data_IF_739989571497
#
_entry.id   IF_739989571497
#
_cell.length_a   1.000
_cell.length_b   1.000
_cell.length_c   1.000
_cell.angle_alpha   90.00
_cell.angle_beta   90.00
_cell.angle_gamma   90.00
#
_symmetry.space_group_name_H-M   'P 1'
#
loop_
_entity.id
_entity.type
_entity.pdbx_description
1 polymer ?
#
# COMPACT_ATOMS: atom_id res chain seq x y z
N UNK A 1 35.14 57.49 -1.39
CA UNK A 1 34.28 56.78 -0.90
C UNK A 1 34.51 56.77 0.55
N UNK A 2 33.77 57.48 1.63
CA UNK A 2 33.70 57.89 2.92
C UNK A 2 32.72 57.50 3.29
N UNK A 3 31.68 56.52 3.58
CA UNK A 3 30.44 56.63 3.71
C UNK A 3 30.53 55.68 5.06
N UNK A 4 31.74 55.40 6.31
CA UNK A 4 32.39 54.39 7.06
C UNK A 4 32.50 55.25 8.06
N UNK A 5 33.30 56.70 8.21
CA UNK A 5 33.69 57.45 9.43
C UNK A 5 32.43 58.58 9.51
N UNK A 6 31.51 58.21 11.01
CA UNK A 6 31.02 59.37 11.03
C UNK A 6 31.52 60.16 11.94
N UNK A 7 30.69 61.39 11.96
CA UNK A 7 31.77 62.49 12.84
C UNK A 7 31.64 62.29 14.68
N UNK A 8 32.87 62.66 14.78
CA UNK A 8 33.18 62.18 15.93
C UNK A 8 32.06 62.71 17.22
N UNK A 9 31.27 61.28 18.25
CA UNK A 9 30.32 62.34 18.69
C UNK A 9 29.04 61.50 18.42
N UNK A 10 29.06 60.51 16.62
CA UNK A 10 27.77 60.23 16.21
C UNK A 10 28.01 58.92 15.88
N UNK A 11 27.35 57.69 16.05
CA UNK A 11 27.59 56.56 16.08
C UNK A 11 27.77 56.08 14.25
N UNK A 12 28.51 55.67 13.95
CA UNK A 12 28.47 55.18 12.66
C UNK A 12 27.05 54.71 12.08
N UNK A 13 26.44 54.68 10.59
CA UNK A 13 25.42 54.39 10.26
C UNK A 13 25.80 52.72 9.98
N UNK A 14 27.10 52.46 9.84
CA UNK A 14 27.44 50.75 9.81
C UNK A 14 27.14 50.54 10.95
N UNK A 15 27.49 50.70 12.47
CA UNK A 15 27.34 50.38 13.51
C UNK A 15 25.88 49.98 13.86
N UNK A 16 25.22 51.19 13.72
CA UNK A 16 23.28 50.91 13.75
C UNK A 16 22.78 50.41 12.69
N UNK A 17 23.17 49.85 11.75
CA UNK A 17 23.02 48.88 10.74
C UNK A 17 23.40 47.26 11.49
N UNK A 18 24.48 47.20 12.00
CA UNK A 18 24.79 46.30 12.59
C UNK A 18 24.05 46.10 13.86
N UNK A 19 24.11 47.37 14.96
CA UNK A 19 23.62 46.77 15.73
C UNK A 19 21.60 46.39 15.84
N UNK A 20 20.78 46.72 14.52
CA UNK A 20 19.66 46.49 14.30
C UNK A 20 19.61 45.08 13.82
N UNK A 21 20.82 44.54 12.94
CA UNK A 21 21.27 43.22 12.63
C UNK A 21 21.28 42.24 13.52
N UNK A 22 21.81 43.05 14.42
CA UNK A 22 22.14 42.17 15.87
C UNK A 22 20.99 41.55 16.81
N UNK A 23 19.96 43.21 16.92
CA UNK A 23 18.64 42.87 17.30
C UNK A 23 17.67 42.56 16.76
N UNK A 24 17.93 42.18 15.69
CA UNK A 24 16.83 41.59 14.35
C UNK A 24 16.87 40.32 14.39
N UNK A 25 18.34 39.56 14.05
CA UNK A 25 18.61 38.19 14.48
C UNK A 25 17.82 37.63 14.97
N UNK A 26 17.76 37.62 16.49
CA UNK A 26 16.67 36.55 16.99
C UNK A 26 15.47 36.84 16.95
N UNK A 27 15.03 37.66 16.39
CA UNK A 27 13.33 37.72 15.99
C UNK A 27 13.67 36.28 15.01
N UNK A 28 14.31 37.01 13.77
CA UNK A 28 14.32 36.40 12.62
C UNK A 28 14.28 35.05 12.67
N UNK A 29 15.31 34.46 14.10
CA UNK A 29 15.44 33.12 14.07
C UNK A 29 14.39 32.12 14.83
N UNK A 30 13.88 33.21 15.34
CA UNK A 30 12.50 32.55 16.51
C UNK A 30 11.47 32.11 15.09
N UNK A 31 11.25 33.34 14.48
CA UNK A 31 10.02 33.02 13.05
C UNK A 31 10.95 31.95 12.06
N UNK A 32 12.05 31.05 12.02
CA UNK A 32 12.53 30.48 11.33
C UNK A 32 12.20 29.01 12.67
N UNK A 33 10.91 27.89 12.09
CA UNK A 33 11.05 26.78 12.29
C UNK A 33 12.36 26.24 12.98
N UNK A 34 12.31 25.43 13.90
CA UNK A 34 13.60 24.21 14.18
C UNK A 34 13.39 23.08 12.91
N UNK A 35 12.47 22.99 12.74
CA UNK A 35 12.33 21.99 11.44
C UNK A 35 13.57 22.47 10.22
N UNK A 36 13.94 23.52 9.97
CA UNK A 36 14.34 24.38 8.74
C UNK A 36 15.77 24.45 8.86
N UNK A 37 16.48 24.17 10.09
CA UNK A 37 17.80 23.92 10.69
C UNK A 37 18.26 22.46 10.81
N UNK A 38 17.35 21.73 10.82
CA UNK A 38 17.41 20.35 10.72
C UNK A 38 17.42 19.37 9.15
N UNK A 39 17.08 20.21 8.30
CA UNK A 39 16.33 19.61 7.05
C UNK A 39 15.29 18.77 6.64
N UNK A 40 14.73 18.60 8.02
CA UNK A 40 13.29 18.10 8.35
C UNK A 40 12.44 18.74 7.32
N UNK A 41 12.33 19.01 5.98
CA UNK A 41 11.21 19.40 5.26
C UNK A 41 9.99 18.25 5.04
N UNK A 42 9.68 17.42 6.74
CA UNK A 42 8.23 17.05 6.21
C UNK A 42 7.64 17.91 7.30
N UNK A 43 5.82 17.41 6.93
CA UNK A 43 4.56 18.00 7.13
C UNK A 43 4.84 17.85 9.07
N UNK A 44 4.95 18.10 9.87
CA UNK A 44 4.78 17.79 11.38
C UNK A 44 3.72 16.69 11.93
N UNK A 45 2.76 17.04 11.05
CA UNK A 45 1.48 15.99 11.06
C UNK A 45 1.98 14.69 9.99
N UNK A 46 2.65 14.52 9.17
CA UNK A 46 2.53 13.32 8.50
C UNK A 46 2.69 12.27 9.71
N UNK A 47 2.04 10.95 9.85
CA UNK A 47 2.51 10.01 9.88
C UNK A 47 3.70 9.38 10.65
N UNK A 48 4.61 9.87 11.44
CA UNK A 48 6.25 9.12 11.78
C UNK A 48 6.03 8.05 11.99
N UNK A 49 5.42 7.26 10.75
CA UNK A 49 6.12 6.09 10.41
C UNK A 49 7.38 5.27 11.07
N UNK A 50 7.43 5.12 12.14
CA UNK A 50 8.62 4.41 12.46
C UNK A 50 8.75 2.73 12.26
N UNK A 51 9.79 2.65 11.20
CA UNK A 51 9.53 1.55 11.26
C UNK A 51 10.36 0.40 11.68
N UNK A 52 9.90 -0.16 12.50
CA UNK A 52 10.27 -1.16 13.62
C UNK A 52 11.09 -2.13 12.65
N UNK A 53 12.09 -2.54 13.19
CA UNK A 53 12.87 -3.84 12.27
C UNK A 53 13.04 -4.96 13.46
N UNK A 54 12.90 -6.21 13.62
CA UNK A 54 12.78 -7.30 14.44
C UNK A 54 14.00 -7.61 13.99
N UNK A 55 15.42 -8.17 14.68
CA UNK A 55 16.23 -9.19 13.76
C UNK A 55 15.75 -10.70 15.06
N UNK A 56 15.15 -11.53 14.21
CA UNK A 56 14.17 -12.71 14.92
C UNK A 56 15.82 -13.44 15.12
N UNK A 57 15.88 -14.27 16.13
CA UNK A 57 16.76 -14.93 16.31
C UNK A 57 15.85 -16.48 16.58
N UNK A 58 15.59 -17.16 15.61
CA UNK A 58 14.73 -18.97 15.23
C UNK A 58 15.74 -19.60 15.89
N UNK A 59 14.76 -20.43 16.26
CA UNK A 59 15.36 -21.74 16.50
C UNK A 59 16.21 -22.44 15.60
N UNK A 60 17.62 -23.44 16.01
CA UNK A 60 17.95 -24.00 14.81
C UNK A 60 17.54 -25.03 14.14
N UNK A 61 16.46 -25.68 14.82
CA UNK A 61 15.87 -27.00 14.58
C UNK A 61 15.18 -26.99 13.15
N UNK A 62 14.51 -25.82 13.02
CA UNK A 62 13.63 -26.23 11.23
C UNK A 62 14.39 -25.67 10.25
N UNK A 63 14.29 -26.79 8.92
CA UNK A 63 14.97 -26.72 8.24
C UNK A 63 14.08 -25.25 6.76
N UNK A 64 14.38 -25.09 5.68
CA UNK A 64 13.96 -24.05 4.57
C UNK A 64 12.32 -24.47 4.45
N UNK A 65 11.41 -23.01 4.08
CA UNK A 65 10.17 -23.45 3.53
C UNK A 65 9.96 -24.37 2.00
N UNK A 66 8.98 -24.42 1.79
CA UNK A 66 9.47 -25.33 0.30
C UNK A 66 9.54 -24.14 -0.54
N UNK A 67 10.50 -24.50 -1.50
CA UNK A 67 10.56 -23.56 -2.32
C UNK A 67 11.57 -22.11 -2.43
N UNK A 68 12.20 -22.82 -1.00
CA UNK A 68 12.97 -21.55 -0.91
C UNK A 68 14.28 -22.28 -0.94
N UNK A 69 15.51 -20.53 -1.46
CA UNK A 69 16.73 -21.36 -1.48
C UNK A 69 17.32 -20.08 -0.16
N UNK A 70 18.50 -20.79 -0.24
CA UNK A 70 19.15 -19.87 1.02
C UNK A 70 20.29 -19.07 0.38
N UNK A 71 20.57 -17.91 1.12
CA UNK A 71 22.07 -17.50 0.40
C UNK A 71 23.00 -17.72 1.59
N UNK A 72 24.20 -16.91 1.33
CA UNK A 72 25.16 -17.69 2.37
C UNK A 72 25.42 -16.69 3.78
N UNK A 73 24.35 -15.94 4.02
CA UNK A 73 24.07 -14.97 5.11
C UNK A 73 23.25 -15.97 5.89
N UNK A 74 22.38 -16.88 4.97
CA UNK A 74 21.26 -17.70 5.57
C UNK A 74 19.99 -17.23 5.78
N UNK A 75 19.96 -16.45 4.67
CA UNK A 75 18.54 -15.57 4.37
C UNK A 75 17.77 -16.34 3.25
N UNK A 76 16.92 -16.50 3.25
CA UNK A 76 15.75 -16.56 2.59
C UNK A 76 15.43 -15.86 0.86
N UNK A 77 15.19 -16.90 -0.08
CA UNK A 77 15.06 -16.21 -1.38
C UNK A 77 13.50 -16.93 -1.99
N UNK A 78 12.28 -16.77 -2.32
CA UNK A 78 11.44 -17.23 -2.73
C UNK A 78 10.87 -16.25 -3.86
N UNK A 79 11.04 -16.89 -5.52
CA UNK A 79 10.57 -16.04 -5.90
C UNK A 79 9.17 -16.88 -7.10
N UNK A 80 9.12 -17.74 -6.55
CA UNK A 80 8.07 -18.84 -7.33
C UNK A 80 7.16 -19.94 -6.66
N UNK A 81 5.79 -19.66 -6.48
CA UNK A 81 5.19 -20.83 -5.68
C UNK A 81 3.94 -21.01 -6.18
N UNK A 82 3.45 -22.05 -6.63
CA UNK A 82 2.23 -22.88 -7.11
C UNK A 82 0.87 -21.59 -6.49
N UNK A 83 0.08 -21.05 -7.45
CA UNK A 83 -1.10 -20.67 -7.20
C UNK A 83 -2.29 -21.50 -6.11
N UNK A 84 -2.70 -21.32 -5.05
CA UNK A 84 -3.52 -22.24 -4.47
C UNK A 84 -4.98 -21.68 -4.55
N UNK A 85 -5.29 -22.51 -5.30
CA UNK A 85 -7.17 -22.24 -5.26
C UNK A 85 -7.83 -22.61 -4.34
N UNK A 86 -8.31 -21.52 -4.04
CA UNK A 86 -9.33 -21.56 -2.64
C UNK A 86 -10.92 -21.24 -2.98
N UNK A 87 -11.97 -21.80 -2.77
CA UNK A 87 -12.89 -21.11 -2.74
C UNK A 87 -13.39 -20.12 -1.75
N UNK A 88 -13.95 -18.86 -2.68
CA UNK A 88 -14.41 -17.86 -1.54
C UNK A 88 -15.30 -18.01 -0.40
N UNK A 89 -14.92 -17.92 0.82
CA UNK A 89 -16.15 -18.05 1.73
C UNK A 89 -16.65 -16.72 2.68
N UNK A 90 -17.49 -16.98 3.52
CA UNK A 90 -18.00 -15.57 4.57
C UNK A 90 -17.24 -15.43 5.54
N UNK A 91 -16.09 -15.98 5.71
CA UNK A 91 -15.58 -15.38 6.57
C UNK A 91 -14.38 -14.82 6.05
N UNK A 92 -14.59 -13.40 7.11
CA UNK A 92 -13.84 -12.04 6.57
C UNK A 92 -12.32 -11.83 7.19
N UNK A 93 -12.54 -12.26 8.73
CA UNK A 93 -11.91 -12.24 9.47
C UNK A 93 -10.98 -13.12 10.45
N UNK A 94 -9.42 -12.86 10.46
CA UNK A 94 -8.92 -13.43 11.13
C UNK A 94 -8.28 -12.38 11.83
N UNK A 95 -6.73 -12.91 12.56
CA UNK A 95 -6.25 -11.97 14.03
C UNK A 95 -5.45 -11.68 13.41
N UNK A 96 -4.60 -10.53 13.82
CA UNK A 96 -2.87 -9.92 13.58
C UNK A 96 -2.09 -10.21 14.65
N UNK A 97 -1.27 -10.80 14.95
CA UNK A 97 -0.18 -11.30 15.82
C UNK A 97 0.29 -10.13 16.22
N UNK A 98 0.74 -9.95 17.90
CA UNK A 98 1.64 -9.12 17.84
C UNK A 98 2.66 -9.20 17.10
N UNK A 99 3.58 -10.65 16.86
CA UNK A 99 4.29 -11.31 16.10
C UNK A 99 4.74 -10.86 15.05
N UNK A 100 5.03 -10.43 14.19
CA UNK A 100 4.82 -10.22 12.80
C UNK A 100 5.37 -11.67 11.93
N UNK A 101 6.29 -12.61 12.98
CA UNK A 101 6.70 -13.71 12.00
C UNK A 101 6.57 -14.70 12.77
N UNK A 102 6.04 -15.83 12.41
CA UNK A 102 6.42 -17.16 12.79
C UNK A 102 8.24 -17.78 13.61
N UNK A 103 8.37 -18.13 14.54
CA UNK A 103 9.43 -18.46 15.21
C UNK A 103 10.36 -19.13 14.15
N UNK A 104 9.44 -20.49 13.89
CA UNK A 104 10.10 -21.00 13.05
C UNK A 104 10.64 -20.81 11.45
N UNK A 105 10.10 -19.55 10.89
CA UNK A 105 10.40 -18.66 9.42
C UNK A 105 11.29 -17.88 9.89
N UNK A 106 11.42 -16.98 11.10
CA UNK A 106 12.15 -16.04 11.65
C UNK A 106 13.58 -15.82 11.19
N UNK A 107 14.35 -16.47 10.98
CA UNK A 107 15.79 -16.88 10.78
C UNK A 107 15.21 -16.65 9.52
N UNK A 108 14.88 -16.77 8.62
CA UNK A 108 14.83 -16.55 6.99
C UNK A 108 14.73 -15.22 6.64
N UNK A 109 14.44 -14.22 7.67
CA UNK A 109 13.69 -12.98 6.85
C UNK A 109 14.58 -12.06 7.45
N UNK A 110 14.79 -11.33 7.04
CA UNK A 110 16.12 -10.02 7.00
C UNK A 110 15.13 -9.19 7.91
N UNK A 111 13.96 -8.40 7.33
CA UNK A 111 13.24 -7.49 7.56
C UNK A 111 11.96 -7.44 7.08
N UNK A 112 11.02 -7.22 8.07
CA UNK A 112 10.08 -6.58 7.92
C UNK A 112 9.23 -5.31 8.21
N UNK A 113 9.12 -4.01 7.49
CA UNK A 113 9.06 -3.11 7.52
C UNK A 113 7.68 -2.80 7.89
N UNK A 114 7.41 -2.34 9.57
CA UNK A 114 5.94 -1.43 10.18
C UNK A 114 6.01 -0.21 10.24
N UNK A 115 4.74 0.36 9.98
CA UNK A 115 4.24 1.33 10.05
C UNK A 115 3.59 1.58 11.28
N UNK A 116 4.29 2.22 12.37
CA UNK A 116 4.21 2.69 13.95
C UNK A 116 3.25 4.02 13.58
N UNK A 117 2.08 4.59 13.43
CA UNK A 117 1.38 5.20 14.00
C UNK A 117 1.80 5.80 15.24
N UNK A 118 2.58 6.85 15.34
CA UNK A 118 2.97 7.97 16.81
C UNK A 118 2.03 8.38 17.11
N UNK A 119 1.33 9.53 16.72
CA UNK A 119 -0.19 9.97 16.90
C UNK A 119 -1.16 10.11 16.19
N UNK A 120 -2.27 9.04 16.19
CA UNK A 120 -2.90 9.72 14.82
C UNK A 120 -3.60 11.19 15.04
N UNK A 121 -3.12 12.37 14.19
CA UNK A 121 -3.88 13.47 14.16
C UNK A 121 -5.26 13.30 14.31
N UNK A 122 -6.33 13.78 15.05
CA UNK A 122 -7.16 13.55 15.12
C UNK A 122 -8.44 14.26 13.66
N UNK A 123 -8.07 14.59 12.78
CA UNK A 123 -8.40 15.25 11.79
C UNK A 123 -8.33 15.49 10.13
N UNK A 124 -7.57 14.05 9.84
CA UNK A 124 -7.35 13.87 8.63
C UNK A 124 -8.46 12.90 8.04
N UNK A 125 -9.95 12.98 7.66
CA UNK A 125 -10.89 11.98 6.68
C UNK A 125 -10.02 11.94 5.29
N UNK A 126 -9.17 11.03 5.18
CA UNK A 126 -8.94 11.12 3.71
C UNK A 126 -9.88 10.44 3.17
N UNK A 127 -10.49 11.66 2.20
CA UNK A 127 -11.43 12.04 0.91
C UNK A 127 -11.39 11.34 0.58
N UNK A 128 -11.31 9.80 0.12
CA UNK A 128 -10.87 8.88 -1.16
C UNK A 128 -11.80 9.38 -2.47
N UNK A 129 -11.35 9.79 -3.26
CA UNK A 129 -11.85 10.16 -4.47
C UNK A 129 -12.74 8.82 -5.21
N UNK A 130 -13.78 8.48 -6.21
CA UNK A 130 -14.80 7.70 -6.59
C UNK A 130 -13.94 6.29 -7.16
N UNK A 131 -12.48 6.87 -7.63
CA UNK A 131 -11.33 5.66 -8.01
C UNK A 131 -10.77 4.58 -7.09
N UNK A 132 -10.78 4.89 -5.65
CA UNK A 132 -10.23 4.03 -5.04
C UNK A 132 -9.05 4.14 -4.65
N UNK A 133 -8.65 3.11 -3.96
CA UNK A 133 -7.19 2.95 -3.82
C UNK A 133 -6.53 2.32 -4.78
N UNK A 134 -5.23 2.62 -5.23
CA UNK A 134 -4.62 1.94 -6.29
C UNK A 134 -4.59 0.34 -6.08
N UNK A 135 -4.54 -0.34 -7.24
CA UNK A 135 -4.65 -1.78 -7.54
C UNK A 135 -3.24 -1.83 -7.71
N UNK A 136 -2.18 -3.11 -7.55
CA UNK A 136 -1.62 -3.36 -8.17
C UNK A 136 -1.43 -5.35 -8.49
N UNK A 137 -1.02 -5.31 -10.17
CA UNK A 137 -1.12 -6.57 -10.86
C UNK A 137 0.49 -7.25 -10.46
N UNK A 138 0.61 -8.42 -9.60
CA UNK A 138 1.99 -8.90 -9.64
C UNK A 138 2.09 -9.65 -8.25
N UNK A 139 3.09 -10.09 -7.73
CA UNK A 139 3.31 -11.01 -6.95
C UNK A 139 4.49 -10.34 -5.65
N UNK A 140 3.88 -11.15 -4.25
CA UNK A 140 4.68 -10.77 -3.35
C UNK A 140 6.36 -11.80 -3.43
N UNK A 141 6.89 -11.44 -3.87
CA UNK A 141 8.72 -12.44 -3.51
C UNK A 141 9.48 -11.48 -2.04
N UNK A 142 10.21 -13.07 -1.88
CA UNK A 142 11.01 -12.63 -0.75
C UNK A 142 12.42 -12.99 -1.71
N UNK A 143 13.72 -12.22 -1.26
CA UNK A 143 14.66 -11.90 -2.14
C UNK A 143 15.72 -11.60 -0.83
N UNK A 144 16.61 -12.32 -0.34
CA UNK A 144 17.56 -12.03 0.46
C UNK A 144 16.89 -11.88 1.96
N UNK A 145 15.94 -12.65 1.96
CA UNK A 145 14.79 -12.45 3.64
C UNK A 145 14.41 -11.01 3.45
N UNK A 146 14.36 -10.31 2.32
CA UNK A 146 13.48 -9.29 2.26
C UNK A 146 12.02 -9.41 1.10
N UNK A 147 10.72 -9.08 1.81
CA UNK A 147 10.00 -9.53 1.13
C UNK A 147 9.91 -7.94 -0.04
N UNK A 148 9.56 -8.35 -1.01
CA UNK A 148 9.67 -7.31 -1.94
C UNK A 148 8.09 -7.67 -3.33
N UNK A 149 7.36 -6.61 -4.08
CA UNK A 149 6.63 -6.83 -4.74
C UNK A 149 7.25 -6.54 -6.45
N UNK A 150 6.58 -7.87 -7.22
CA UNK A 150 7.47 -7.89 -8.25
C UNK A 150 6.30 -7.67 -9.19
N UNK A 151 6.14 -6.60 -10.00
CA UNK A 151 4.99 -6.42 -11.08
C UNK A 151 4.56 -7.34 -11.86
N UNK A 152 3.74 -7.58 -12.55
CA UNK A 152 2.79 -8.43 -13.39
C UNK A 152 3.68 -8.23 -14.81
N UNK A 153 4.45 -9.55 -15.36
CA UNK A 153 5.21 -9.30 -16.44
C UNK A 153 6.84 -8.74 -16.15
N UNK A 154 7.34 -7.80 -14.76
CA UNK A 154 8.32 -7.29 -14.50
C UNK A 154 8.80 -8.59 -14.10
N UNK A 155 10.54 -8.39 -14.74
CA UNK A 155 11.66 -9.62 -14.58
C UNK A 155 12.39 -9.73 -13.72
N UNK A 156 12.11 -8.67 -12.95
CA UNK A 156 12.81 -8.14 -11.42
C UNK A 156 12.28 -7.67 -10.12
N UNK A 157 12.32 -8.25 -9.06
CA UNK A 157 11.38 -7.62 -7.96
C UNK A 157 12.18 -6.37 -7.70
N UNK A 158 10.39 -5.35 -7.10
CA UNK A 158 10.46 -4.28 -7.30
C UNK A 158 10.65 -3.88 -5.65
N UNK A 159 9.84 -2.97 -5.36
CA UNK A 159 9.82 -2.17 -3.74
C UNK A 159 9.81 -3.14 -2.66
N UNK A 160 10.27 -2.57 -1.69
CA UNK A 160 9.91 -3.25 -0.68
C UNK A 160 8.55 -3.45 -0.51
N UNK A 161 7.61 -4.25 0.57
CA UNK A 161 6.47 -4.31 0.97
C UNK A 161 6.60 -4.28 2.40
N UNK A 162 4.94 -2.94 2.41
CA UNK A 162 4.86 -2.51 3.84
C UNK A 162 3.27 -3.05 3.93
N UNK A 163 3.07 -3.13 4.45
CA UNK A 163 1.43 -4.01 5.26
C UNK A 163 1.38 -5.31 5.58
N UNK A 164 2.64 -6.07 5.28
CA UNK A 164 2.57 -7.11 5.81
C UNK A 164 2.11 -7.54 7.52
N UNK A 165 1.03 -8.56 7.52
CA UNK A 165 0.57 -8.38 8.55
C UNK A 165 1.20 -9.41 9.32
N UNK A 166 1.07 -11.02 8.97
CA UNK A 166 2.42 -11.78 10.01
C UNK A 166 2.68 -13.04 8.06
N UNK A 167 3.70 -13.51 8.51
CA UNK A 167 4.42 -14.43 7.57
C UNK A 167 4.67 -15.67 8.79
N UNK A 168 4.89 -16.92 8.05
CA UNK A 168 4.15 -18.19 8.39
C UNK A 168 4.36 -19.20 7.34
N UNK A 169 4.54 -20.58 7.71
CA UNK A 169 4.69 -21.91 7.01
C UNK A 169 3.01 -22.25 6.64
N UNK A 170 2.56 -21.84 5.76
CA UNK A 170 0.93 -22.51 5.44
C UNK A 170 1.07 -24.00 5.82
N UNK A 171 -0.19 -24.61 6.22
CA UNK A 171 -0.46 -25.79 5.88
C UNK A 171 0.61 -27.00 4.63
N UNK A 172 1.15 -26.85 3.67
CA UNK A 172 2.07 -27.37 3.09
C UNK A 172 3.42 -27.11 3.16
N UNK A 173 3.28 -26.25 3.95
CA UNK A 173 5.18 -25.81 4.04
C UNK A 173 5.69 -24.87 2.99
N UNK A 174 5.25 -24.15 2.83
CA UNK A 174 5.17 -23.03 1.88
C UNK A 174 5.33 -21.78 2.85
N UNK A 175 6.33 -20.76 2.66
CA UNK A 175 6.14 -19.51 3.28
C UNK A 175 5.11 -18.65 2.39
N UNK A 176 4.40 -18.24 3.79
CA UNK A 176 3.08 -17.38 3.32
C UNK A 176 3.26 -16.35 4.19
N UNK A 177 2.26 -15.38 3.53
CA UNK A 177 2.16 -13.71 4.55
C UNK A 177 0.24 -13.96 4.47
N UNK A 178 -0.30 -13.10 5.72
CA UNK A 178 -1.24 -12.91 5.70
C UNK A 178 -2.32 -12.84 7.16
N UNK A 179 -3.53 -12.82 7.65
CA UNK A 179 -3.85 -12.97 8.76
C UNK A 179 -4.20 -14.31 9.22
N UNK A 180 -3.95 -14.74 10.68
CA UNK A 180 -3.89 -16.05 11.16
C UNK A 180 -5.41 -15.90 11.43
N UNK A 181 -5.67 -17.54 11.21
CA UNK A 181 -7.07 -17.78 11.28
C UNK A 181 -8.06 -17.38 10.43
N UNK A 182 -7.78 -16.63 9.42
CA UNK A 182 -8.19 -16.08 8.62
C UNK A 182 -8.96 -16.95 7.86
N UNK A 183 -9.84 -17.19 6.27
CA UNK A 183 -9.89 -17.78 5.56
C UNK A 183 -8.42 -17.80 4.33
N UNK A 184 -8.97 -19.07 3.91
CA UNK A 184 -7.73 -19.46 2.83
C UNK A 184 -7.19 -18.18 1.69
N UNK A 185 -8.47 -16.94 1.87
CA UNK A 185 -8.03 -16.59 0.54
C UNK A 185 -7.02 -15.70 0.82
N UNK A 186 -7.15 -15.13 2.40
CA UNK A 186 -6.29 -13.80 2.96
C UNK A 186 -5.41 -14.18 3.74
N UNK A 187 -4.53 -15.38 3.32
CA UNK A 187 -3.28 -15.86 3.39
C UNK A 187 -2.80 -16.31 1.74
N UNK A 188 -1.79 -15.67 1.41
CA UNK A 188 -0.93 -15.89 -0.18
C UNK A 188 0.93 -16.29 0.09
N UNK A 189 0.72 -17.05 -0.41
CA UNK A 189 2.31 -17.54 -0.78
C UNK A 189 3.41 -16.21 -1.21
N UNK A 190 4.04 -16.85 -1.22
CA UNK A 190 5.43 -15.77 -1.65
C UNK A 190 5.67 -16.39 -2.78
N UNK A 191 5.81 -15.65 -4.15
CA UNK A 191 5.81 -16.00 -5.32
C UNK A 191 4.69 -16.36 -5.80
N UNK A 192 3.73 -16.42 -5.44
CA UNK A 192 2.21 -17.01 -5.71
C UNK A 192 1.87 -16.03 -6.73
N UNK A 193 1.68 -16.59 -8.23
CA UNK A 193 0.82 -15.55 -9.39
C UNK A 193 -0.26 -14.94 -8.85
N UNK A 194 -1.02 -14.20 -9.13
CA UNK A 194 -2.55 -13.62 -9.68
C UNK A 194 -2.99 -13.63 -8.00
N UNK A 195 -1.96 -12.55 -6.79
CA UNK A 195 -2.48 -11.64 -5.71
C UNK A 195 -3.81 -10.64 -6.02
N UNK A 196 -4.79 -10.32 -5.26
CA UNK A 196 -4.87 -9.21 -4.97
C UNK A 196 -4.52 -8.47 -4.07
N UNK A 197 -4.35 -7.26 -5.10
CA UNK A 197 -3.11 -6.49 -3.76
C UNK A 197 -3.49 -4.74 -3.99
N UNK A 198 -3.95 -4.57 -2.98
CA UNK A 198 -4.27 -3.05 -3.10
C UNK A 198 -3.54 -2.28 -2.01
N UNK A 199 -3.83 -1.05 -2.39
CA UNK A 199 -2.67 -0.24 -1.72
C UNK A 199 -3.43 0.96 -0.74
N UNK A 200 -2.49 1.53 0.37
CA UNK A 200 -3.36 2.41 0.89
C UNK A 200 -3.23 4.01 0.24
N UNK A 201 -4.84 4.47 0.56
CA UNK A 201 -4.62 6.06 0.02
C UNK A 201 -6.02 5.78 -1.40
N UNK A 202 -5.84 7.45 -2.14
CA UNK A 202 -6.54 7.40 -3.06
C UNK A 202 -5.93 7.29 -4.67
N UNK A 203 -6.17 6.51 -5.25
CA UNK A 203 -6.14 5.89 -6.78
C UNK A 203 -4.41 5.92 -6.94
N UNK A 204 -3.50 6.72 -6.26
CA UNK A 204 -2.17 6.42 -7.10
C UNK A 204 -0.93 5.60 -6.11
N UNK A 205 -0.06 4.93 -6.68
CA UNK A 205 1.19 4.90 -6.16
C UNK A 205 2.14 5.88 -5.18
N UNK A 206 2.19 5.90 -4.06
CA UNK A 206 2.97 7.16 -3.34
C UNK A 206 3.89 5.92 -2.90
N UNK A 207 5.40 5.81 -3.81
CA UNK A 207 6.19 4.92 -3.20
C UNK A 207 6.78 6.12 -1.79
N UNK A 208 7.16 5.11 -0.52
CA UNK A 208 7.61 5.43 0.75
C UNK A 208 9.32 5.34 0.29
N UNK A 209 10.10 5.97 0.89
CA UNK A 209 11.26 6.39 0.88
C UNK A 209 12.04 4.86 2.33
N UNK A 210 12.30 3.65 1.83
CA UNK A 210 12.74 2.59 2.38
C UNK A 210 13.70 3.09 3.70
N UNK A 211 14.01 2.91 5.05
CA UNK A 211 14.93 3.51 5.69
C UNK A 211 16.26 3.19 5.35
N UNK A 212 16.77 3.89 5.80
CA UNK A 212 19.30 3.22 5.58
C UNK A 212 19.24 2.47 5.40
N UNK A 213 19.07 1.71 6.54
CA UNK A 213 19.49 0.40 6.72
C UNK A 213 18.72 -0.30 6.43
N UNK A 214 17.33 -0.50 5.64
CA UNK A 214 16.42 -1.66 5.07
C UNK A 214 17.20 -1.11 3.24
N UNK A 215 17.22 0.23 2.91
CA UNK A 215 17.20 0.61 1.71
C UNK A 215 19.28 -0.35 1.52
N UNK A 216 19.92 -0.16 2.42
CA UNK A 216 21.28 -0.85 2.63
C UNK A 216 21.35 -2.53 2.78
N UNK A 217 20.38 -3.16 2.91
CA UNK A 217 20.21 -4.20 3.75
C UNK A 217 19.53 -5.19 2.44
N UNK A 218 18.77 -4.58 1.47
CA UNK A 218 17.83 -4.88 1.34
C UNK A 218 18.02 -4.56 -0.53
N UNK A 219 19.27 -3.62 -0.60
CA UNK A 219 19.10 -3.17 -1.86
C UNK A 219 18.24 -2.35 -2.52
N UNK A 220 17.20 -1.83 -1.85
CA UNK A 220 16.15 -0.65 -2.47
C UNK A 220 15.76 0.11 -2.26
N UNK A 221 15.09 1.17 -2.74
CA UNK A 221 15.16 2.62 -2.40
C UNK A 221 13.95 3.25 -1.63
N UNK A 222 13.00 2.38 -2.38
CA UNK A 222 11.65 2.52 -1.80
C UNK A 222 10.79 1.46 -1.34
N UNK A 223 10.07 1.68 -0.72
CA UNK A 223 8.54 0.71 -0.26
C UNK A 223 7.02 1.18 -0.78
N UNK A 224 6.36 0.31 -0.94
CA UNK A 224 4.99 -0.31 -1.49
C UNK A 224 3.92 -0.65 -0.31
N UNK A 225 3.38 0.67 0.12
CA UNK A 225 2.31 0.43 0.69
C UNK A 225 0.85 -0.57 0.47
N UNK A 226 0.71 -1.51 0.95
CA UNK A 226 -0.50 -2.42 0.34
C UNK A 226 -0.85 -2.62 1.88
N UNK A 227 -2.47 -2.47 1.36
CA UNK A 227 -3.84 -2.61 2.57
C UNK A 227 -4.15 -4.26 3.11
N UNK A 228 -4.02 -4.15 1.30
CA UNK A 228 -5.24 -5.41 0.86
C UNK A 228 -3.98 -6.82 0.11
N UNK A 229 -3.38 -7.63 0.82
CA UNK A 229 -3.14 -8.61 0.06
C UNK A 229 -3.95 -10.44 0.30
N UNK A 230 -4.43 -10.32 -0.49
CA UNK A 230 -5.40 -12.19 -0.76
C UNK A 230 -5.10 -12.71 -1.77
N UNK A 231 -5.18 -13.84 -2.13
CA UNK A 231 -5.61 -14.54 -3.21
C UNK A 231 -7.04 -14.22 -4.05
N UNK A 232 -6.85 -14.37 -5.45
CA UNK A 232 -7.81 -14.26 -6.23
C UNK A 232 -8.85 -15.75 -6.25
N UNK A 233 -9.67 -16.21 -5.00
CA UNK A 233 -10.91 -16.99 -4.75
C UNK A 233 -11.82 -17.70 -5.99
N UNK A 234 -11.90 -18.89 -6.86
CA UNK A 234 -12.95 -19.30 -6.82
C UNK A 234 -14.17 -18.59 -6.43
N UNK A 235 -15.34 -18.46 -7.53
CA UNK A 235 -16.29 -17.76 -6.47
C UNK A 235 -17.15 -18.88 -6.01
N UNK A 236 -17.92 -18.66 -5.36
CA UNK A 236 -18.64 -19.49 -4.51
C UNK A 236 -20.37 -19.73 -5.64
N UNK A 237 -20.97 -20.79 -4.67
CA UNK A 237 -22.15 -21.34 -5.55
C UNK A 237 -23.06 -19.44 -5.57
N UNK A 238 -22.80 -19.45 -4.01
CA UNK A 238 -24.06 -18.18 -4.19
C UNK A 238 -23.18 -16.68 -4.92
N UNK A 239 -22.19 -16.62 -4.97
CA UNK A 239 -21.67 -15.74 -5.65
C UNK A 239 -22.13 -15.82 -7.20
N UNK A 240 -21.96 -16.88 -7.54
CA UNK A 240 -22.32 -17.41 -8.90
C UNK A 240 -23.75 -16.57 -9.13
N UNK A 241 -24.43 -17.44 -8.14
CA UNK A 241 -26.22 -17.26 -8.44
C UNK A 241 -26.32 -15.39 -8.50
N UNK A 242 -25.45 -14.87 -7.22
CA UNK A 242 -25.99 -13.15 -7.34
C UNK A 242 -25.23 -12.28 -8.63
N UNK A 243 -24.37 -13.08 -8.82
CA UNK A 243 -23.80 -12.38 -10.53
C UNK A 243 -24.85 -12.91 -11.28
N UNK A 244 -25.58 -13.90 -11.41
CA UNK A 244 -26.61 -14.55 -12.59
C UNK A 244 -27.45 -12.96 -12.47
N UNK A 245 -28.09 -13.04 -11.04
CA UNK A 245 -29.12 -12.22 -10.54
C UNK A 245 -29.08 -10.85 -10.93
N UNK A 246 -28.03 -10.19 -10.81
CA UNK A 246 -27.48 -8.72 -11.02
C UNK A 246 -27.28 -8.72 -12.57
N UNK A 247 -26.61 -9.37 -13.43
CA UNK A 247 -26.84 -9.20 -14.61
C UNK A 247 -28.27 -9.31 -15.56
N UNK A 248 -29.18 -10.26 -15.08
CA UNK A 248 -30.82 -10.49 -15.21
C UNK A 248 -31.38 -8.64 -15.32
N UNK A 249 -30.90 -8.52 -13.58
CA UNK A 249 -31.69 -7.08 -13.25
C UNK A 249 -30.55 -6.48 -14.08
N UNK A 250 -29.90 -5.83 -14.39
CA UNK A 250 -29.28 -5.19 -15.16
C UNK A 250 -29.53 -5.07 -16.47
N UNK A 251 -29.94 -6.03 -17.37
CA UNK A 251 -30.63 -5.99 -18.32
C UNK A 251 -32.05 -5.69 -18.18
N UNK A 252 -32.79 -5.86 -17.78
CA UNK A 252 -33.92 -5.47 -17.23
C UNK A 252 -33.90 -4.08 -16.85
N UNK A 253 -33.31 -3.30 -16.34
CA UNK A 253 -32.91 -1.98 -16.15
C UNK A 253 -32.41 -1.31 -17.49
N UNK A 254 -31.31 -1.84 -18.33
CA UNK A 254 -30.76 -1.14 -19.56
C UNK A 254 -31.93 -1.56 -20.44
N UNK A 255 -33.15 -2.29 -20.60
CA UNK A 255 -34.36 -2.26 -21.52
C UNK A 255 -35.13 -0.77 -21.19
N UNK A 256 -35.62 -0.60 -20.01
CA UNK A 256 -36.73 0.14 -19.41
C UNK A 256 -35.76 1.15 -19.15
N UNK A 257 -34.73 1.77 -19.31
CA UNK A 257 -33.82 3.03 -19.45
C UNK A 257 -34.11 3.39 -21.15
N UNK A 258 -33.93 2.24 -22.07
CA UNK A 258 -34.05 2.55 -23.94
C UNK A 258 -35.50 2.95 -24.14
N UNK A 259 -36.43 2.11 -23.52
CA UNK A 259 -37.57 2.33 -23.74
C UNK A 259 -38.06 3.49 -23.27
N UNK A 260 -37.58 4.17 -22.14
CA UNK A 260 -37.57 5.89 -21.55
C UNK A 260 -37.09 6.61 -22.46
N UNK A 261 -36.38 6.07 -22.73
CA UNK A 261 -35.45 7.10 -23.61
C UNK A 261 -36.42 7.40 -25.07
N UNK A 262 -36.51 6.33 -25.71
CA UNK A 262 -37.49 6.08 -27.07
C UNK A 262 -38.93 6.41 -26.52
N UNK A 263 -39.37 6.70 -25.54
CA UNK A 263 -40.68 7.23 -25.23
C UNK A 263 -40.59 8.79 -25.25
N UNK A 264 -39.55 8.99 -24.80
CA UNK A 264 -38.96 10.91 -24.46
C UNK A 264 -38.79 11.41 -26.12
N UNK A 265 -38.21 10.48 -26.84
CA UNK A 265 -37.94 11.63 -28.22
C UNK A 265 -39.18 10.83 -29.11
N UNK A 266 -40.07 9.94 -28.84
CA UNK A 266 -41.30 10.21 -29.60
C UNK A 266 -42.22 11.02 -29.11
N UNK A 267 -42.00 11.95 -28.15
CA UNK A 267 -42.69 13.22 -28.13
C UNK A 267 -42.13 14.78 -28.27
N UNK A 268 -41.19 14.61 -29.34
CA UNK A 268 -40.79 15.01 -30.28
C UNK A 268 -39.21 16.18 -29.44
N UNK A 269 -39.01 15.61 -28.63
CA UNK A 269 -37.77 16.62 -27.08
C UNK A 269 -36.68 15.99 -28.44
N UNK A 270 -35.59 16.56 -28.15
CA UNK A 270 -34.50 16.49 -29.02
C UNK A 270 -33.50 15.36 -27.83
N UNK A 271 -32.60 14.63 -28.35
CA UNK A 271 -31.96 13.54 -27.48
C UNK A 271 -31.43 14.39 -26.06
N UNK A 272 -31.18 15.15 -26.28
CA UNK A 272 -29.46 15.72 -25.41
C UNK A 272 -31.39 15.98 -24.59
N UNK A 273 -32.49 16.37 -24.09
CA UNK A 273 -33.38 16.48 -23.38
C UNK A 273 -34.36 15.66 -22.61
N UNK A 274 -33.48 14.01 -22.98
CA UNK A 274 -34.05 12.86 -22.82
C UNK A 274 -33.51 12.02 -21.99
N UNK A 275 -33.39 11.26 -21.45
CA UNK A 275 -32.72 10.59 -20.06
C UNK A 275 -31.65 9.67 -20.96
N UNK A 276 -30.27 9.47 -20.66
CA UNK A 276 -29.70 8.31 -21.43
C UNK A 276 -30.41 7.13 -21.77
N UNK A 277 -29.69 6.35 -22.53
CA UNK A 277 -30.51 5.14 -23.18
C UNK A 277 -29.84 4.23 -22.18
N UNK A 278 -28.81 4.13 -21.65
CA UNK A 278 -28.20 3.33 -20.78
C UNK A 278 -27.95 3.93 -19.76
N UNK A 279 -27.79 2.81 -18.81
CA UNK A 279 -26.70 3.33 -17.29
C UNK A 279 -25.26 2.65 -17.52
N UNK A 280 -24.39 2.87 -16.59
CA UNK A 280 -23.26 2.27 -16.47
C UNK A 280 -23.38 0.83 -15.65
N UNK A 281 -23.31 -0.08 -16.26
CA UNK A 281 -23.30 -1.91 -15.21
C UNK A 281 -22.50 -1.57 -14.44
N UNK A 282 -22.98 -2.37 -12.90
CA UNK A 282 -22.46 -2.42 -11.78
C UNK A 282 -20.92 -2.83 -11.90
N UNK A 283 -20.16 -2.27 -11.65
CA UNK A 283 -18.55 -3.02 -11.72
C UNK A 283 -18.29 -4.59 -11.39
N UNK A 284 -18.81 -4.82 -10.84
CA UNK A 284 -19.04 -6.29 -9.84
C UNK A 284 -19.12 -7.00 -10.99
N UNK A 285 -20.17 -6.88 -11.91
CA UNK A 285 -20.81 -7.94 -12.78
C UNK A 285 -19.17 -8.41 -13.66
N UNK A 286 -18.69 -7.28 -14.52
CA UNK A 286 -17.52 -7.66 -15.11
C UNK A 286 -16.08 -7.92 -14.77
N UNK A 287 -16.14 -7.23 -13.53
CA UNK A 287 -14.80 -7.47 -12.23
C UNK A 287 -15.61 -8.19 -11.47
N UNK A 288 -15.61 -9.19 -11.33
CA UNK A 288 -16.15 -9.90 -9.91
C UNK A 288 -14.31 -10.24 -9.01
N UNK A 289 -14.41 -10.06 -8.22
CA UNK A 289 -13.73 -10.43 -6.95
C UNK A 289 -13.16 -11.65 -6.70
N UNK A 290 -13.63 -11.99 -7.39
CA UNK A 290 -13.37 -13.88 -7.34
C UNK A 290 -13.24 -14.56 -8.60
N UNK A 291 -12.67 -15.70 -9.24
CA UNK A 291 -12.77 -16.18 -10.54
C UNK A 291 -14.18 -17.41 -10.78
N UNK A 292 -14.93 -16.88 -11.87
CA UNK A 292 -15.90 -17.62 -12.25
C UNK A 292 -15.52 -19.30 -13.08
N UNK A 293 -16.75 -20.39 -12.50
CA UNK A 293 -16.24 -21.44 -13.01
C UNK A 293 -16.44 -21.77 -14.31
N UNK A 294 -14.76 -22.21 -14.68
CA UNK A 294 -14.82 -22.30 -16.20
C UNK A 294 -13.77 -20.97 -17.36
N UNK A 295 -13.59 -20.21 -16.04
CA UNK A 295 -12.09 -19.64 -16.59
C UNK A 295 -10.62 -20.01 -16.16
#
# INVERSE_FOLDING_TARGET
>A
MSFWRGKSGQVPPAALALLAGFVALPFLLYFIPPNWWRGDFRDPDAPVTRLQWQPQEGEPATGPTVGMSLGEDGFGTVLDAPALSVTRTSQRGGFVPDEPIAADVARFIRAIPREVVIEPSRERITTCTLEGPPSYSGKVVLVDGCPRFQDAGGKTPGPLVLGITHIHRDAQGYLALGLLDASPEFEIRFGEPDGIFSGVGCSKDEPVPAPPALAKACKVDTMRRIAVMKRKPLCSKDDVARLAAARTDNEAQQARLRAFHEACLATGKPAQQCPPPAAPAPYDIYHPDCILPGE
#
